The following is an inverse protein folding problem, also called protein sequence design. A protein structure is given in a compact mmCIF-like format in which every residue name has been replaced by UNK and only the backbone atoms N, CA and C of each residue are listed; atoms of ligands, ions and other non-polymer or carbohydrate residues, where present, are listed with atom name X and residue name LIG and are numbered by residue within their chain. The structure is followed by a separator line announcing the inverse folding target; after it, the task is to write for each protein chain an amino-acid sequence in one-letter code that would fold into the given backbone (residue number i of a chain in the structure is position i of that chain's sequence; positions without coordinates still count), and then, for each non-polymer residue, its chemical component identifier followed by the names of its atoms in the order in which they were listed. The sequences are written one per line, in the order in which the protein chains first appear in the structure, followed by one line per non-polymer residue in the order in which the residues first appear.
data_IF_888933871112
#
_entry.id   IF_888933871112
#
_cell.length_a   1.000
_cell.length_b   1.000
_cell.length_c   1.000
_cell.angle_alpha   90.00
_cell.angle_beta   90.00
_cell.angle_gamma   90.00
#
_symmetry.space_group_name_H-M   'P 1'
#
loop_
_entity.id
_entity.type
_entity.pdbx_description
1 polymer ?
#
# COMPACT_ATOMS: atom_id res chain seq x y z
N UNK A 1 16.49 27.50 30.60
CA UNK A 1 16.13 26.52 31.47
C UNK A 1 14.58 26.59 32.09
N UNK A 2 13.91 27.26 32.66
CA UNK A 2 12.80 27.61 32.70
C UNK A 2 11.50 27.45 32.23
N UNK A 3 11.37 27.27 30.77
CA UNK A 3 10.45 27.55 29.61
C UNK A 3 9.92 26.94 29.17
N UNK A 4 10.67 25.61 29.16
CA UNK A 4 10.58 24.12 29.14
C UNK A 4 9.56 23.14 29.75
N UNK A 5 10.05 23.46 31.22
CA UNK A 5 9.07 23.03 31.97
C UNK A 5 7.47 23.21 32.02
N UNK A 6 6.66 23.91 31.68
CA UNK A 6 6.01 24.80 31.64
C UNK A 6 4.76 24.77 29.95
N UNK A 7 5.73 23.96 29.04
CA UNK A 7 5.26 23.60 28.03
C UNK A 7 4.93 21.96 27.79
N UNK A 8 4.74 21.37 29.12
CA UNK A 8 4.62 19.95 28.97
C UNK A 8 3.89 19.88 29.89
N UNK A 9 2.99 20.52 30.73
CA UNK A 9 2.15 20.33 31.67
C UNK A 9 0.78 20.33 31.74
N UNK A 10 0.24 20.13 30.15
CA UNK A 10 -1.59 19.93 30.15
C UNK A 10 -1.51 19.19 28.73
N UNK A 11 -2.05 17.40 29.08
CA UNK A 11 -2.40 16.41 27.86
C UNK A 11 -1.52 15.49 27.74
N UNK A 12 -1.71 14.47 28.89
CA UNK A 12 -1.81 13.62 28.41
C UNK A 12 -2.70 13.05 27.74
N UNK A 13 -2.41 12.34 26.90
CA UNK A 13 -3.67 11.94 25.53
C UNK A 13 -3.17 10.64 25.72
N UNK A 14 -3.53 9.80 26.62
CA UNK A 14 -3.15 8.31 27.07
C UNK A 14 -4.64 7.83 26.02
N UNK A 15 -4.16 7.13 24.53
CA UNK A 15 -5.29 6.62 23.88
C UNK A 15 -5.17 4.61 23.90
N UNK A 16 -6.01 4.50 24.38
CA UNK A 16 -5.80 2.88 24.10
C UNK A 16 -6.49 2.78 22.83
N UNK A 17 -5.89 2.58 21.83
CA UNK A 17 -6.41 1.98 20.59
C UNK A 17 -5.49 0.22 20.42
N UNK A 18 -6.61 -0.68 20.64
CA UNK A 18 -6.13 -1.96 20.65
C UNK A 18 -5.17 -2.58 21.28
N UNK A 19 -5.37 -2.57 22.44
CA UNK A 19 -4.73 -2.94 23.60
C UNK A 19 -2.93 -2.55 23.70
N UNK A 20 -2.53 -1.30 22.89
CA UNK A 20 -1.50 -1.06 23.05
C UNK A 20 -1.28 0.59 23.68
N UNK A 21 -0.92 1.12 24.58
CA UNK A 21 -0.92 2.16 24.87
C UNK A 21 -0.13 2.80 24.24
N UNK A 22 -0.26 3.88 23.02
CA UNK A 22 0.72 5.04 22.54
C UNK A 22 1.32 5.73 23.59
N UNK A 23 1.99 5.60 24.47
CA UNK A 23 2.93 6.69 25.01
C UNK A 23 3.28 7.57 24.28
N UNK A 24 2.75 8.24 23.73
CA UNK A 24 3.79 9.82 23.30
C UNK A 24 4.99 10.07 24.45
N UNK A 25 5.81 9.61 24.29
CA UNK A 25 7.10 9.69 25.38
C UNK A 25 7.47 11.32 25.47
N UNK A 26 6.91 12.05 26.58
CA UNK A 26 7.14 13.12 26.34
C UNK A 26 8.74 13.90 26.40
N UNK A 27 9.74 12.42 26.96
CA UNK A 27 10.53 12.51 26.64
C UNK A 27 11.55 12.39 25.53
N UNK A 28 10.75 11.47 24.34
CA UNK A 28 10.99 11.30 23.09
C UNK A 28 10.59 13.03 22.03
N UNK A 29 9.88 13.44 22.47
CA UNK A 29 9.35 15.09 22.00
C UNK A 29 10.15 16.21 22.56
N UNK A 30 10.36 15.95 24.05
CA UNK A 30 12.10 16.77 24.58
C UNK A 30 13.41 16.41 23.81
N UNK A 31 13.42 15.58 23.76
CA UNK A 31 14.75 15.32 22.86
C UNK A 31 14.86 15.56 21.87
N UNK A 32 13.65 15.30 20.81
CA UNK A 32 13.30 16.23 19.39
C UNK A 32 13.45 17.78 19.48
N UNK A 33 12.80 18.46 20.29
CA UNK A 33 12.66 19.77 20.44
C UNK A 33 14.56 20.22 21.32
N UNK A 34 15.24 19.26 21.96
CA UNK A 34 16.41 19.61 22.10
C UNK A 34 17.20 19.79 20.78
N UNK A 35 17.35 18.50 20.03
CA UNK A 35 17.76 17.73 18.55
C UNK A 35 17.47 19.90 17.63
N UNK A 36 16.13 20.04 17.41
CA UNK A 36 15.76 20.69 16.85
C UNK A 36 16.91 22.09 17.09
N UNK A 37 16.66 22.40 18.53
CA UNK A 37 17.61 23.64 19.20
C UNK A 37 19.40 23.68 18.81
N UNK A 38 19.58 22.12 18.63
CA UNK A 38 21.02 22.14 18.11
C UNK A 38 21.73 22.39 17.21
N UNK A 39 20.64 22.02 16.01
CA UNK A 39 20.26 22.78 14.56
C UNK A 39 20.46 24.07 14.44
N UNK A 40 20.61 25.01 15.44
CA UNK A 40 20.65 26.06 15.51
C UNK A 40 19.22 26.89 15.09
N UNK A 41 17.87 26.23 15.26
CA UNK A 41 16.94 26.46 14.52
C UNK A 41 16.09 27.66 15.66
N UNK A 42 15.46 28.25 15.06
CA UNK A 42 14.16 29.30 16.29
C UNK A 42 12.93 29.16 16.48
N UNK A 43 12.38 28.71 17.18
CA UNK A 43 10.71 28.24 17.12
C UNK A 43 9.58 29.68 16.98
N UNK A 44 10.55 30.90 16.96
CA UNK A 44 9.62 31.66 16.83
C UNK A 44 10.20 32.19 15.09
N UNK A 45 10.64 31.23 14.85
CA UNK A 45 11.29 31.59 13.58
C UNK A 45 10.71 31.41 11.90
N UNK A 46 10.57 30.94 11.02
CA UNK A 46 10.39 29.93 9.77
C UNK A 46 10.90 28.79 10.06
N UNK A 47 10.19 27.76 8.99
CA UNK A 47 10.61 26.49 8.94
C UNK A 47 11.51 26.78 7.82
N UNK A 48 12.85 25.78 7.44
CA UNK A 48 13.65 25.77 6.65
C UNK A 48 12.98 24.98 5.27
N UNK A 49 12.84 25.68 4.23
CA UNK A 49 11.94 25.07 3.23
C UNK A 49 12.68 23.99 2.17
N UNK A 50 13.42 23.33 2.51
CA UNK A 50 14.42 22.41 2.07
C UNK A 50 13.75 21.61 0.99
N UNK A 51 14.14 21.63 -0.66
CA UNK A 51 13.11 21.17 -1.32
C UNK A 51 14.63 20.69 -2.18
N UNK A 52 14.67 19.38 -2.78
CA UNK A 52 15.62 18.62 -3.47
C UNK A 52 15.95 19.63 -4.89
N UNK A 53 16.84 19.11 -5.24
CA UNK A 53 16.81 19.88 -6.79
C UNK A 53 15.99 18.82 -7.95
N UNK A 54 15.48 18.84 -9.41
CA UNK A 54 14.37 18.45 -9.90
C UNK A 54 15.69 16.85 -10.45
N UNK A 55 16.65 16.57 -10.58
CA UNK A 55 17.45 15.93 -10.84
C UNK A 55 17.68 14.61 -9.53
N UNK A 56 18.15 15.69 -8.38
CA UNK A 56 17.94 14.88 -7.10
C UNK A 56 16.97 14.49 -6.83
N UNK A 57 15.76 15.04 -7.10
CA UNK A 57 14.20 14.47 -6.78
C UNK A 57 13.48 13.47 -7.79
N UNK A 58 14.37 13.37 -8.90
CA UNK A 58 14.01 11.87 -10.48
C UNK A 58 14.60 10.94 -9.44
N UNK A 59 15.87 11.07 -8.86
CA UNK A 59 16.91 10.02 -8.80
C UNK A 59 16.24 9.14 -7.38
N UNK A 60 15.92 10.02 -6.58
CA UNK A 60 14.85 9.23 -5.12
C UNK A 60 14.01 8.55 -5.72
N UNK A 61 13.09 9.45 -6.71
CA UNK A 61 11.87 8.74 -6.67
C UNK A 61 11.96 7.65 -7.68
N UNK A 62 13.14 6.87 -8.80
CA UNK A 62 13.72 5.90 -9.30
C UNK A 62 14.14 4.86 -8.34
N UNK A 63 14.76 5.30 -7.66
CA UNK A 63 15.12 4.53 -6.19
C UNK A 63 14.08 4.02 -5.32
N UNK A 64 13.19 4.79 -5.60
CA UNK A 64 11.95 4.48 -4.31
C UNK A 64 10.36 3.95 -5.41
N UNK A 65 10.84 3.71 -6.53
CA UNK A 65 9.33 3.07 -7.57
C UNK A 65 9.03 1.95 -7.30
N UNK A 66 10.12 0.81 -6.99
CA UNK A 66 9.26 -0.22 -6.55
C UNK A 66 8.34 -0.07 -5.05
N UNK A 67 9.01 0.63 -4.24
CA UNK A 67 8.12 1.09 -3.25
C UNK A 67 6.97 1.71 -3.42
N UNK A 68 7.00 2.79 -4.08
CA UNK A 68 5.86 3.83 -4.48
C UNK A 68 4.78 2.98 -4.74
N UNK A 69 4.75 1.99 -6.00
CA UNK A 69 3.46 0.74 -6.50
C UNK A 69 2.95 0.41 -5.51
N UNK A 70 3.56 0.05 -3.97
CA UNK A 70 2.54 -0.56 -3.39
C UNK A 70 2.38 0.49 -2.06
N UNK A 71 2.73 1.72 -1.97
CA UNK A 71 2.25 2.85 -1.31
C UNK A 71 1.02 3.56 -1.69
N UNK A 72 1.11 3.63 -2.98
CA UNK A 72 -0.15 4.90 -3.88
C UNK A 72 -1.61 4.61 -3.78
N UNK A 73 -1.62 3.06 -3.94
CA UNK A 73 -2.89 2.49 -3.72
C UNK A 73 -3.40 2.72 -2.16
N UNK A 74 -2.85 2.44 -1.11
CA UNK A 74 -2.94 2.73 0.15
C UNK A 74 -2.89 4.07 0.89
N UNK A 75 -2.04 5.27 0.13
CA UNK A 75 -2.41 6.55 -0.12
C UNK A 75 -3.79 7.28 -0.51
N UNK A 76 -4.13 6.56 -1.70
CA UNK A 76 -5.20 6.92 -1.79
C UNK A 76 -6.71 6.57 -1.23
N UNK A 77 -6.22 4.76 -0.55
CA UNK A 77 -7.62 4.72 0.37
C UNK A 77 -7.37 5.10 1.83
N UNK A 78 -6.24 6.13 2.10
CA UNK A 78 -6.53 6.40 3.36
C UNK A 78 -6.85 7.88 3.00
N UNK A 79 -6.89 8.32 2.17
CA UNK A 79 -7.20 9.83 1.57
C UNK A 79 -8.76 9.72 1.47
N UNK A 80 -8.96 8.81 1.01
CA UNK A 80 -10.69 9.11 0.81
C UNK A 80 -11.51 8.12 1.70
N UNK A 81 -10.41 7.78 3.21
CA UNK A 81 -11.31 7.09 4.33
C UNK A 81 -11.40 8.88 5.36
N UNK A 82 -10.65 9.55 4.89
CA UNK A 82 -10.40 10.50 5.62
C UNK A 82 -10.56 12.11 5.11
N UNK A 83 -10.68 11.99 3.44
CA UNK A 83 -11.01 13.07 2.76
C UNK A 83 -12.71 13.90 3.63
N UNK A 84 -12.12 15.15 3.17
CA UNK A 84 -13.69 16.30 3.32
C UNK A 84 -13.25 16.34 5.09
N UNK A 85 -12.00 16.13 5.76
CA UNK A 85 -11.73 16.73 7.05
C UNK A 85 -10.36 17.71 7.07
N UNK A 86 -10.65 18.23 6.35
CA UNK A 86 -9.41 19.38 5.60
C UNK A 86 -7.60 18.36 6.11
N UNK A 87 -8.00 17.56 5.49
CA UNK A 87 -6.61 16.44 5.43
C UNK A 87 -5.96 16.20 4.18
N UNK A 88 -4.44 16.18 4.46
CA UNK A 88 -3.45 15.55 3.51
C UNK A 88 -3.28 14.35 3.65
N UNK A 89 -2.33 13.93 3.17
CA UNK A 89 -1.72 12.41 3.03
C UNK A 89 -0.66 12.87 2.49
N UNK A 90 0.42 12.21 2.73
CA UNK A 90 1.69 11.86 2.56
C UNK A 90 2.73 10.77 2.41
N UNK A 91 3.25 10.25 1.71
CA UNK A 91 4.55 9.27 1.91
C UNK A 91 5.64 9.85 1.83
N UNK A 92 6.86 10.00 2.46
CA UNK A 92 8.20 9.98 2.71
C UNK A 92 9.06 8.69 2.72
N UNK A 93 10.12 9.24 1.78
CA UNK A 93 11.34 7.94 1.93
C UNK A 93 11.79 7.73 3.27
N UNK A 94 13.22 6.97 3.07
CA UNK A 94 13.56 6.44 4.55
C UNK A 94 14.24 7.62 4.74
N UNK A 95 15.16 8.48 3.80
CA UNK A 95 15.85 9.38 4.14
C UNK A 95 14.93 11.09 4.53
N UNK A 96 13.22 10.99 4.65
CA UNK A 96 12.43 12.01 5.13
C UNK A 96 12.44 13.25 3.89
N UNK A 97 12.39 12.58 2.63
CA UNK A 97 11.70 13.61 1.14
C UNK A 97 10.81 13.38 0.77
N UNK A 98 9.31 13.92 0.71
CA UNK A 98 8.56 13.51 0.39
C UNK A 98 8.48 13.30 -1.22
N UNK A 99 7.81 12.41 -1.25
CA UNK A 99 7.73 11.34 -2.95
C UNK A 99 6.21 11.82 -3.22
N UNK A 100 5.34 11.73 -2.84
CA UNK A 100 3.80 11.40 -3.41
C UNK A 100 3.48 12.46 -1.92
N UNK A 101 1.89 13.37 -1.92
CA UNK A 101 0.65 13.35 -1.46
C UNK A 101 -0.59 14.07 -1.98
N UNK A 102 -1.44 13.79 -1.43
CA UNK A 102 -2.60 13.67 -1.26
C UNK A 102 -3.15 15.19 -0.32
N UNK A 103 -3.50 16.16 -1.45
CA UNK A 103 -3.98 17.20 -0.22
C UNK A 103 -5.70 17.78 -0.95
N UNK A 104 -6.41 18.16 0.04
CA UNK A 104 -7.85 18.37 -0.29
C UNK A 104 -7.56 19.84 -0.84
N UNK A 105 -8.35 20.56 -1.62
CA UNK A 105 -8.27 21.68 -2.17
C UNK A 105 -8.48 23.10 -0.92
N UNK A 106 -9.03 22.80 0.35
CA UNK A 106 -8.50 24.16 1.42
C UNK A 106 -7.58 23.85 1.98
N UNK A 107 -7.01 22.81 2.43
CA UNK A 107 -5.76 22.09 3.00
C UNK A 107 -4.31 22.84 1.90
N UNK A 108 -4.83 22.90 0.55
CA UNK A 108 -3.70 23.30 -0.46
C UNK A 108 -3.28 24.68 -0.13
N UNK A 109 -4.64 25.70 0.24
CA UNK A 109 -4.40 27.00 0.21
C UNK A 109 -3.71 27.36 1.51
N UNK A 110 -3.22 26.69 2.62
CA UNK A 110 -2.50 26.53 4.02
C UNK A 110 -1.11 26.20 3.84
N UNK A 111 -0.55 27.73 4.52
CA UNK A 111 0.68 27.31 4.30
C UNK A 111 1.79 26.36 5.15
N UNK A 112 1.27 25.21 5.73
CA UNK A 112 1.58 23.55 5.40
C UNK A 112 1.44 22.93 4.06
N UNK A 113 0.10 23.05 3.90
CA UNK A 113 -0.43 22.54 2.24
C UNK A 113 0.79 22.58 1.42
N UNK A 114 1.14 23.93 1.27
CA UNK A 114 2.32 24.82 0.42
C UNK A 114 3.49 24.28 1.03
N UNK A 115 3.88 23.69 1.55
CA UNK A 115 5.26 23.29 1.77
C UNK A 115 5.44 21.74 1.88
N UNK A 116 4.20 20.79 1.88
CA UNK A 116 4.00 19.83 1.95
C UNK A 116 4.35 19.38 0.23
N UNK A 117 5.43 19.51 -0.03
CA UNK A 117 5.40 18.86 -2.08
C UNK A 117 6.14 17.91 -1.95
N UNK A 118 6.09 17.27 -3.12
CA UNK A 118 7.14 16.32 -3.80
C UNK A 118 8.58 17.03 -3.37
N UNK A 119 9.59 15.99 -3.05
CA UNK A 119 10.88 16.86 -2.90
C UNK A 119 10.91 17.54 -1.50
N UNK A 120 10.32 17.69 -1.03
CA UNK A 120 10.00 18.30 0.28
C UNK A 120 10.74 17.90 1.51
N UNK A 121 11.93 18.33 2.35
CA UNK A 121 12.76 17.17 3.39
C UNK A 121 11.95 17.83 4.60
N UNK A 122 11.38 16.68 5.09
CA UNK A 122 10.77 16.96 6.64
C UNK A 122 11.75 16.41 8.32
N UNK A 123 12.90 16.17 7.56
CA UNK A 123 13.94 15.45 8.78
C UNK A 123 14.09 16.93 10.06
N UNK A 124 14.38 16.94 10.93
CA UNK A 124 14.38 17.97 12.19
C UNK A 124 15.21 18.71 11.84
N UNK A 125 16.20 18.66 11.56
CA UNK A 125 17.26 19.69 11.17
C UNK A 125 16.48 20.79 10.26
N UNK A 126 15.95 20.29 9.77
CA UNK A 126 14.98 21.24 8.46
C UNK A 126 14.02 22.13 8.99
N UNK A 127 12.61 21.34 9.45
CA UNK A 127 11.47 21.16 10.31
C UNK A 127 11.47 21.35 11.48
N UNK A 128 12.12 20.85 11.96
CA UNK A 128 12.56 21.12 14.18
C UNK A 128 11.25 19.84 14.38
N UNK A 129 10.67 19.72 15.89
CA UNK A 129 9.99 18.40 15.92
C UNK A 129 8.87 18.54 14.86
N UNK A 130 8.49 17.49 14.45
CA UNK A 130 7.35 17.45 13.36
C UNK A 130 7.17 15.82 13.36
N UNK A 131 6.01 15.16 13.06
CA UNK A 131 5.45 13.79 13.42
C UNK A 131 6.47 12.93 12.15
N UNK A 132 6.75 13.43 10.89
CA UNK A 132 7.50 12.67 9.87
C UNK A 132 9.28 12.08 10.73
N UNK A 133 9.67 13.48 10.58
CA UNK A 133 11.33 13.54 11.41
C UNK A 133 11.64 12.68 13.09
N UNK A 134 10.43 12.80 13.86
CA UNK A 134 10.19 12.23 14.94
C UNK A 134 10.07 10.84 14.62
N UNK A 135 9.41 10.11 14.00
CA UNK A 135 8.82 9.00 13.16
C UNK A 135 10.41 8.68 12.76
N UNK A 136 10.70 8.96 11.63
CA UNK A 136 12.25 8.69 11.24
C UNK A 136 13.08 8.34 12.17
N UNK A 137 13.16 9.29 13.18
CA UNK A 137 14.30 9.25 14.20
C UNK A 137 14.21 7.63 15.24
N UNK A 138 12.94 7.85 15.75
CA UNK A 138 12.10 7.01 16.92
C UNK A 138 12.70 5.80 16.57
N UNK A 139 12.10 5.81 14.68
CA UNK A 139 11.28 4.06 14.15
C UNK A 139 10.38 4.05 14.64
N UNK A 140 9.39 4.44 15.15
CA UNK A 140 7.96 4.25 16.10
C UNK A 140 7.01 5.50 15.18
N UNK A 141 5.79 4.69 15.28
CA UNK A 141 4.74 5.82 15.26
C UNK A 141 4.10 7.20 15.50
N UNK A 142 4.45 7.93 15.13
CA UNK A 142 3.94 9.60 16.44
C UNK A 142 3.15 10.20 16.02
N UNK A 143 2.79 11.20 17.33
CA UNK A 143 1.97 12.40 16.91
C UNK A 143 2.30 13.08 17.52
N UNK A 144 2.36 14.11 16.46
CA UNK A 144 2.82 15.89 16.93
C UNK A 144 1.56 16.94 16.48
N UNK A 145 1.24 17.04 17.38
CA UNK A 145 -0.06 18.03 17.46
C UNK A 145 0.09 19.22 17.80
N UNK A 146 -0.61 20.61 17.37
CA UNK A 146 -0.24 21.61 18.27
C UNK A 146 1.25 22.57 18.50
N UNK A 147 1.10 22.56 19.93
CA UNK A 147 2.35 23.45 20.57
C UNK A 147 4.06 22.32 20.55
N UNK A 148 3.28 21.07 20.55
CA UNK A 148 4.44 19.93 20.39
C UNK A 148 5.44 20.32 19.16
N UNK A 149 4.83 20.76 17.72
CA UNK A 149 5.57 21.29 16.96
C UNK A 149 6.71 22.11 17.45
N UNK A 150 7.95 22.44 16.90
CA UNK A 150 9.14 23.39 17.06
C UNK A 150 8.42 24.42 16.58
N UNK A 151 8.19 24.41 15.55
CA UNK A 151 8.42 25.53 15.11
C UNK A 151 6.50 26.06 15.23
N UNK A 152 6.33 27.02 16.12
CA UNK A 152 4.97 27.75 16.24
C UNK A 152 3.52 28.39 15.38
N UNK A 153 4.50 28.47 13.87
CA UNK A 153 4.12 28.40 12.83
C UNK A 153 3.41 27.27 12.72
N UNK A 154 3.92 26.14 12.67
CA UNK A 154 2.91 24.63 12.63
C UNK A 154 1.84 24.23 14.05
N UNK A 155 1.72 25.09 15.17
CA UNK A 155 0.92 24.87 16.17
C UNK A 155 -0.38 24.84 15.70
N UNK A 156 -1.17 25.19 14.30
CA UNK A 156 -2.34 24.94 14.20
C UNK A 156 -2.66 23.60 13.21
N UNK A 157 -1.61 22.29 13.22
CA UNK A 157 -1.67 21.52 12.48
C UNK A 157 -1.44 19.87 13.75
N UNK A 158 -1.94 18.94 13.36
CA UNK A 158 -2.10 17.56 13.49
C UNK A 158 -1.58 17.14 13.09
N UNK A 159 -0.58 16.20 13.07
CA UNK A 159 0.26 15.44 12.07
C UNK A 159 0.69 14.19 13.26
N UNK A 160 0.43 12.92 12.21
CA UNK A 160 0.69 11.66 12.43
C UNK A 160 1.61 10.54 11.50
N UNK A 161 2.21 10.00 11.67
CA UNK A 161 3.08 9.66 11.16
C UNK A 161 3.81 8.13 11.70
N UNK A 162 3.44 7.08 10.13
CA UNK A 162 4.20 5.90 10.96
C UNK A 162 4.96 5.03 9.74
N UNK A 163 6.32 4.60 10.59
CA UNK A 163 7.25 3.68 9.39
C UNK A 163 6.33 2.50 8.71
N UNK A 164 7.16 2.48 7.65
CA UNK A 164 6.99 1.63 6.88
C UNK A 164 8.34 0.52 7.11
N UNK A 165 8.28 -0.41 7.00
CA UNK A 165 9.21 -1.56 7.48
C UNK A 165 9.53 -2.46 5.87
N UNK A 166 10.84 -2.86 5.83
CA UNK A 166 11.15 -3.79 5.01
C UNK A 166 11.79 -4.90 5.81
N UNK A 167 12.09 -6.02 5.07
CA UNK A 167 12.24 -7.40 5.71
C UNK A 167 13.23 -7.51 6.49
N UNK A 168 14.38 -6.59 6.59
CA UNK A 168 15.48 -6.52 7.70
C UNK A 168 15.04 -5.69 9.06
N UNK A 169 13.32 -4.86 8.99
CA UNK A 169 13.26 -4.47 9.58
C UNK A 169 13.86 -2.86 9.33
N UNK A 170 14.66 -2.39 8.60
CA UNK A 170 14.76 -1.07 8.37
C UNK A 170 13.50 -0.41 7.44
N UNK A 171 13.66 0.87 7.91
CA UNK A 171 12.64 2.08 7.44
C UNK A 171 13.09 2.43 5.91
N UNK A 172 11.22 2.01 5.04
CA UNK A 172 11.92 1.92 3.78
C UNK A 172 11.26 3.15 3.37
N UNK A 173 10.04 3.51 4.09
CA UNK A 173 9.41 4.52 3.85
C UNK A 173 8.37 5.42 5.30
N UNK A 174 7.32 6.05 5.22
CA UNK A 174 6.95 6.94 6.07
C UNK A 174 5.32 7.26 4.81
N UNK A 175 4.46 6.60 5.96
CA UNK A 175 3.01 7.15 5.62
C UNK A 175 2.69 8.78 6.66
N UNK A 176 2.35 9.63 6.24
CA UNK A 176 1.81 11.12 7.32
C UNK A 176 0.61 11.08 7.27
N UNK A 177 -0.44 11.09 8.17
CA UNK A 177 -1.79 11.90 7.97
C UNK A 177 -1.40 13.67 8.35
N UNK A 178 -1.36 14.74 8.25
CA UNK A 178 -2.18 16.11 8.78
C UNK A 178 -2.87 16.69 8.27
N UNK A 179 -3.43 17.37 9.23
CA UNK A 179 -4.50 18.07 9.56
C UNK A 179 -4.54 19.30 10.20
N UNK A 180 -5.70 20.40 10.31
CA UNK A 180 -5.86 21.00 11.19
C UNK A 180 -6.01 20.81 12.75
N UNK A 181 -5.35 21.23 13.45
CA UNK A 181 -5.39 21.05 15.16
C UNK A 181 -6.63 21.19 15.71
N UNK A 182 -7.58 21.44 14.88
CA UNK A 182 -9.01 21.84 15.54
C UNK A 182 -9.72 20.69 14.97
N UNK A 183 -9.51 19.65 14.15
CA UNK A 183 -9.69 18.17 13.95
C UNK A 183 -9.19 17.26 14.66
N UNK A 184 -9.98 17.20 15.67
CA UNK A 184 -9.06 15.96 16.73
C UNK A 184 -9.51 14.48 16.08
N UNK A 185 -8.94 14.14 15.63
CA UNK A 185 -9.45 12.56 14.80
C UNK A 185 -8.56 11.81 15.62
N UNK A 186 -8.70 10.91 16.62
CA UNK A 186 -8.07 9.82 17.42
C UNK A 186 -8.31 9.22 17.15
N UNK A 187 -8.78 8.52 15.77
CA UNK A 187 -8.49 7.36 14.47
C UNK A 187 -7.31 7.49 13.82
N UNK A 188 -6.74 8.83 13.54
CA UNK A 188 -6.66 8.88 12.15
C UNK A 188 -4.85 8.38 12.44
N UNK A 189 -4.11 8.21 13.39
CA UNK A 189 -3.22 6.75 13.36
C UNK A 189 -3.04 5.80 13.49
N UNK A 190 -4.59 5.05 13.84
CA UNK A 190 -4.85 3.79 13.56
C UNK A 190 -4.81 3.40 11.91
N UNK A 191 -5.79 4.82 11.60
CA UNK A 191 -5.33 4.08 9.92
C UNK A 191 -4.38 4.25 9.00
N UNK A 192 -3.30 5.26 9.65
CA UNK A 192 -1.74 5.63 8.66
C UNK A 192 -1.50 4.24 9.20
N UNK A 193 -1.48 3.55 10.63
CA UNK A 193 -0.67 2.83 10.78
C UNK A 193 -0.79 1.05 9.98
N UNK A 194 -2.58 1.44 9.74
CA UNK A 194 -3.11 0.23 8.58
C UNK A 194 -2.68 0.46 7.47
N UNK A 195 -2.68 1.64 6.72
CA UNK A 195 -2.17 1.82 5.49
C UNK A 195 -0.28 1.37 5.69
N UNK A 196 0.48 1.43 6.26
CA UNK A 196 1.51 0.99 6.51
C UNK A 196 2.00 -0.32 6.68
N UNK A 197 0.99 -0.82 7.50
CA UNK A 197 0.57 -2.49 7.91
C UNK A 197 0.55 -3.19 6.41
N UNK A 198 -0.06 -2.61 5.75
CA UNK A 198 -0.82 -3.25 4.12
C UNK A 198 0.56 -2.99 3.54
N UNK A 199 0.95 -1.80 3.57
CA UNK A 199 1.93 -1.89 2.19
C UNK A 199 3.15 -2.82 3.03
N UNK A 200 3.43 -2.98 4.13
CA UNK A 200 4.60 -3.99 4.54
C UNK A 200 3.90 -5.53 4.14
N UNK A 201 2.87 -5.75 4.30
CA UNK A 201 2.66 -6.91 3.99
C UNK A 201 2.32 -7.85 2.37
N UNK A 202 2.11 -6.23 1.81
CA UNK A 202 1.99 -6.33 0.02
C UNK A 202 3.70 -6.33 -0.34
N UNK A 203 4.43 -5.78 0.49
CA UNK A 203 6.02 -6.16 -0.04
C UNK A 203 6.58 -7.09 0.51
N UNK A 204 6.05 -7.79 1.16
CA UNK A 204 6.25 -9.11 2.22
C UNK A 204 5.85 -10.23 0.90
N UNK A 205 4.59 -10.09 0.21
CA UNK A 205 4.23 -11.33 -0.59
C UNK A 205 4.83 -11.51 -2.05
N UNK A 206 5.29 -9.83 -2.56
CA UNK A 206 5.74 -9.98 -3.41
C UNK A 206 7.39 -10.28 -3.19
N UNK A 207 8.37 -9.61 -2.50
CA UNK A 207 9.65 -10.11 -2.19
C UNK A 207 9.68 -11.64 -2.14
N UNK A 208 8.77 -12.68 -1.47
CA UNK A 208 8.72 -14.47 -1.41
C UNK A 208 7.38 -14.72 -2.41
N UNK A 209 7.36 -14.18 -3.56
CA UNK A 209 6.33 -14.28 -4.52
C UNK A 209 7.20 -16.39 -5.07
N UNK A 210 8.00 -16.43 -5.40
CA UNK A 210 8.50 -17.72 -5.27
C UNK A 210 8.38 -18.93 -4.39
N UNK A 211 7.93 -18.59 -3.43
CA UNK A 211 7.79 -19.27 -1.87
C UNK A 211 6.74 -19.11 -1.50
N UNK A 212 5.93 -20.60 -0.85
CA UNK A 212 4.45 -20.85 -0.27
C UNK A 212 4.24 -19.52 0.74
N UNK A 213 3.52 -18.91 0.48
CA UNK A 213 2.99 -17.61 1.81
C UNK A 213 1.58 -18.68 2.60
N UNK A 214 2.40 -18.56 4.03
CA UNK A 214 1.37 -18.92 4.75
C UNK A 214 1.17 -18.57 5.59
N UNK A 215 -0.62 -18.08 6.16
CA UNK A 215 -0.65 -17.14 7.30
C UNK A 215 -1.10 -17.87 8.33
N UNK A 216 -1.13 -17.64 9.48
CA UNK A 216 -0.95 -18.25 10.73
C UNK A 216 -1.47 -16.89 11.84
N UNK A 217 -2.53 -17.93 12.63
CA UNK A 217 -2.72 -16.91 13.67
C UNK A 217 -3.51 -17.87 15.46
N UNK A 218 -3.49 -17.48 16.42
CA UNK A 218 -4.20 -18.22 17.43
C UNK A 218 -5.75 -18.76 17.03
N UNK A 219 -6.13 -17.80 16.41
CA UNK A 219 -7.59 -17.39 15.95
C UNK A 219 -7.71 -17.78 14.48
N UNK A 220 -8.91 -18.69 13.94
CA UNK A 220 -8.79 -18.58 12.04
C UNK A 220 -9.17 -17.52 11.56
N UNK A 221 -10.55 -16.63 12.47
CA UNK A 221 -10.78 -15.40 11.84
C UNK A 221 -9.99 -14.34 11.41
N UNK A 222 -8.52 -14.40 12.21
CA UNK A 222 -7.54 -13.35 11.94
C UNK A 222 -6.52 -13.76 10.75
N UNK A 223 -6.78 -15.04 10.55
CA UNK A 223 -6.09 -15.43 9.23
C UNK A 223 -6.29 -14.46 7.93
N UNK A 224 -7.14 -14.22 7.22
CA UNK A 224 -7.47 -13.17 6.15
C UNK A 224 -7.20 -11.74 6.66
N UNK A 225 -7.20 -11.30 7.83
CA UNK A 225 -6.63 -9.61 8.40
C UNK A 225 -5.44 -9.44 7.86
N UNK A 226 -4.93 -7.95 8.35
CA UNK A 226 -3.66 -7.80 8.68
C UNK A 226 -3.04 -7.92 9.93
N UNK A 227 -3.50 -8.81 10.52
CA UNK A 227 -2.88 -9.06 12.20
C UNK A 227 -2.51 -10.66 12.04
N UNK A 228 -2.66 -11.37 10.81
CA UNK A 228 -2.06 -12.68 10.41
C UNK A 228 -0.47 -12.18 10.19
N UNK A 229 0.10 -13.34 10.94
CA UNK A 229 1.31 -13.96 11.17
C UNK A 229 1.89 -14.28 9.75
N UNK A 230 2.76 -14.41 9.10
CA UNK A 230 2.76 -14.35 7.30
C UNK A 230 4.26 -15.04 7.30
N UNK A 231 4.64 -16.32 7.10
CA UNK A 231 5.43 -16.98 6.37
C UNK A 231 5.93 -17.13 5.06
N UNK A 232 7.13 -17.36 4.55
CA UNK A 232 7.38 -17.42 3.35
C UNK A 232 8.53 -18.78 3.91
N UNK A 233 7.68 -20.24 3.27
CA UNK A 233 8.32 -21.08 2.82
C UNK A 233 8.91 -21.74 1.78
N UNK A 234 10.17 -22.60 1.33
CA UNK A 234 10.49 -22.75 0.19
C UNK A 234 9.95 -24.69 0.09
N UNK A 235 10.12 -24.97 -1.34
CA UNK A 235 9.99 -26.28 -1.14
C UNK A 235 10.08 -27.67 -0.54
N UNK A 236 11.38 -26.72 0.10
CA UNK A 236 12.35 -28.00 0.96
C UNK A 236 11.66 -27.78 2.58
N UNK A 237 10.51 -27.12 2.97
CA UNK A 237 10.44 -26.94 4.28
C UNK A 237 11.00 -25.55 5.06
N UNK A 238 12.15 -25.11 4.11
CA UNK A 238 12.74 -23.95 4.82
C UNK A 238 12.44 -22.65 4.69
N UNK A 239 12.00 -21.47 5.90
CA UNK A 239 11.46 -20.48 6.13
C UNK A 239 12.35 -19.44 5.76
N UNK A 240 12.20 -18.90 3.96
CA UNK A 240 12.89 -17.94 3.66
C UNK A 240 12.34 -16.52 4.22
N UNK A 241 11.33 -16.31 4.58
CA UNK A 241 11.23 -15.03 5.48
C UNK A 241 9.86 -15.27 6.53
N UNK A 242 9.72 -14.00 7.16
CA UNK A 242 8.69 -14.13 8.14
C UNK A 242 8.18 -12.25 8.40
N UNK A 243 7.36 -12.25 8.36
CA UNK A 243 6.63 -10.41 8.09
C UNK A 243 6.25 -10.46 10.25
N UNK A 244 6.37 -8.93 10.78
CA UNK A 244 6.42 -8.63 12.26
C UNK A 244 6.07 -9.31 12.85
N UNK A 245 4.67 -9.38 12.53
CA UNK A 245 3.43 -10.24 13.17
C UNK A 245 3.97 -12.00 13.50
N UNK A 246 4.61 -12.76 12.43
CA UNK A 246 4.79 -13.76 12.36
C UNK A 246 5.90 -13.79 13.59
N UNK A 247 7.39 -12.64 13.73
CA UNK A 247 8.23 -12.46 14.35
C UNK A 247 8.01 -12.87 16.34
N UNK A 248 6.70 -11.33 16.25
CA UNK A 248 6.60 -10.94 17.41
C UNK A 248 5.00 -12.62 17.93
N UNK A 249 5.01 -13.16 17.36
CA UNK A 249 4.00 -14.03 17.16
C UNK A 249 4.52 -15.69 17.53
N UNK A 250 5.69 -15.89 17.18
CA UNK A 250 7.41 -16.58 17.86
C UNK A 250 8.09 -16.15 18.53
N UNK A 251 7.56 -15.10 18.84
CA UNK A 251 8.55 -14.53 20.88
C UNK A 251 9.58 -14.57 20.24
N UNK A 252 9.77 -13.60 18.63
CA UNK A 252 11.14 -13.08 18.44
C UNK A 252 11.63 -14.49 17.19
N UNK A 253 11.41 -14.42 16.53
CA UNK A 253 11.99 -15.69 15.47
C UNK A 253 12.87 -15.18 14.85
N UNK A 254 14.10 -15.43 15.24
CA UNK A 254 15.89 -15.35 14.41
C UNK A 254 15.77 -15.86 13.20
N UNK A 255 15.82 -15.64 11.86
CA UNK A 255 16.21 -15.91 10.78
C UNK A 255 17.51 -15.16 10.06
N UNK A 256 18.32 -15.21 11.47
CA UNK A 256 19.82 -14.97 10.82
C UNK A 256 20.59 -16.07 10.43
N UNK A 257 19.81 -17.62 10.80
CA UNK A 257 20.11 -18.91 10.08
C UNK A 257 19.01 -18.96 9.75
N UNK A 258 19.10 -20.31 8.86
CA UNK A 258 18.02 -20.99 8.14
C UNK A 258 17.58 -22.27 9.21
N UNK A 259 16.09 -21.92 9.02
CA UNK A 259 15.31 -22.32 10.04
C UNK A 259 14.11 -23.21 9.00
N UNK A 260 14.30 -24.25 9.33
CA UNK A 260 13.21 -25.62 8.98
C UNK A 260 11.34 -25.31 9.97
N UNK A 261 10.51 -25.49 9.00
CA UNK A 261 9.38 -25.26 9.61
C UNK A 261 8.92 -26.84 10.48
N UNK A 262 9.56 -27.22 10.72
CA UNK A 262 9.71 -28.98 12.05
C UNK A 262 10.27 -27.69 12.70
N UNK A 263 11.33 -26.96 13.10
CA UNK A 263 11.52 -26.28 14.31
C UNK A 263 11.24 -25.24 14.70
N UNK A 264 9.49 -25.07 14.20
CA UNK A 264 8.76 -23.51 14.75
C UNK A 264 7.65 -24.88 15.38
N UNK A 265 7.30 -25.74 14.26
CA UNK A 265 6.08 -26.03 14.41
C UNK A 265 6.31 -27.74 14.58
N UNK A 266 5.62 -29.01 15.26
CA UNK A 266 5.53 -29.67 15.73
C UNK A 266 5.54 -30.86 14.49
N UNK A 267 5.51 -30.05 13.28
CA UNK A 267 5.21 -31.03 11.69
C UNK A 267 6.07 -31.01 11.04
N UNK A 268 6.02 -31.46 10.08
CA UNK A 268 6.93 -31.38 8.82
C UNK A 268 5.83 -30.85 7.88
N UNK A 269 6.76 -29.54 7.40
CA UNK A 269 5.56 -28.76 6.15
C UNK A 269 5.28 -29.70 4.96
N UNK A 270 6.30 -30.76 4.61
CA UNK A 270 5.42 -31.54 3.38
C UNK A 270 3.97 -32.67 4.09
N UNK A 271 3.96 -33.05 4.95
CA UNK A 271 2.44 -33.25 5.46
C UNK A 271 1.57 -32.75 5.33
N UNK A 272 1.67 -31.23 5.45
CA UNK A 272 0.37 -30.44 5.68
C UNK A 272 0.45 -29.45 3.81
N UNK A 273 1.29 -29.61 3.25
CA UNK A 273 1.90 -28.56 1.87
C UNK A 273 0.27 -29.20 1.05
N UNK A 274 -0.29 -30.00 0.97
CA UNK A 274 -0.75 -30.52 -0.23
C UNK A 274 -2.49 -30.18 0.25
N UNK A 275 -2.99 -30.25 1.31
CA UNK A 275 -3.94 -29.96 2.70
C UNK A 275 -3.98 -28.31 2.30
N UNK A 276 -2.79 -27.01 2.55
CA UNK A 276 -2.46 -25.74 2.26
C UNK A 276 -2.95 -25.37 1.12
N UNK A 277 -2.12 -26.37 -0.16
CA UNK A 277 -2.58 -25.66 -1.36
C UNK A 277 -4.15 -26.20 -1.78
N UNK A 278 -4.57 -26.64 -1.10
CA UNK A 278 -6.29 -27.16 -1.31
C UNK A 278 -7.08 -25.78 -0.33
N UNK A 279 -6.46 -24.74 0.02
CA UNK A 279 -7.09 -23.84 0.75
C UNK A 279 -8.01 -24.20 2.10
N UNK A 280 -7.58 -25.23 2.63
CA UNK A 280 -7.68 -25.73 3.55
C UNK A 280 -7.55 -24.63 5.04
N UNK A 281 -7.99 -24.53 5.95
CA UNK A 281 -7.60 -23.89 7.53
C UNK A 281 -7.82 -25.19 8.26
N UNK A 282 -5.82 -25.30 8.17
CA UNK A 282 -5.50 -26.75 9.46
C UNK A 282 -5.40 -26.25 10.64
N UNK A 283 -5.26 -26.78 11.80
CA UNK A 283 -5.12 -26.56 13.41
C UNK A 283 -3.99 -27.12 13.18
N UNK A 284 -2.95 -26.24 13.78
CA UNK A 284 -1.33 -27.39 14.44
C UNK A 284 -1.23 -26.83 15.69
N UNK A 285 -0.11 -27.45 16.00
CA UNK A 285 0.93 -26.74 17.19
C UNK A 285 2.18 -26.32 16.96
N UNK A 286 2.47 -25.25 18.06
CA UNK A 286 3.87 -24.89 17.72
C UNK A 286 4.68 -25.38 18.61
N UNK A 287 6.27 -25.64 18.46
CA UNK A 287 6.98 -26.05 19.22
C UNK A 287 7.18 -26.42 20.81
N UNK A 288 6.62 -25.26 21.01
CA UNK A 288 5.99 -24.58 22.69
C UNK A 288 4.29 -25.38 22.79
N UNK A 289 3.76 -26.02 22.31
CA UNK A 289 2.52 -26.72 22.54
C UNK A 289 1.35 -25.82 21.91
N UNK A 290 1.75 -24.39 21.75
CA UNK A 290 0.34 -23.56 21.07
C UNK A 290 -0.39 -23.77 20.20
N UNK A 291 -1.47 -24.05 20.87
CA UNK A 291 -2.38 -24.38 18.84
C UNK A 291 -2.67 -22.98 18.34
N UNK A 292 -1.96 -23.12 17.05
CA UNK A 292 -2.20 -22.08 15.63
C UNK A 292 -2.98 -22.77 14.77
N UNK A 293 -3.76 -21.34 13.87
CA UNK A 293 -4.70 -21.85 12.79
C UNK A 293 -3.23 -21.72 11.47
N UNK A 294 -3.45 -21.76 10.47
CA UNK A 294 -2.68 -21.84 9.44
C UNK A 294 -3.67 -22.53 7.67
N UNK A 295 -3.37 -21.24 6.98
CA UNK A 295 -4.24 -21.11 5.84
C UNK A 295 -3.09 -20.84 4.84
N UNK A 296 -2.98 -21.24 3.24
CA UNK A 296 -2.28 -20.69 2.56
C UNK A 296 -2.61 -19.23 1.95
N UNK A 297 -1.64 -18.54 2.24
CA UNK A 297 -2.29 -16.88 1.97
C UNK A 297 -2.39 -16.74 -0.23
N UNK A 298 -3.47 -16.78 -0.86
CA UNK A 298 -2.95 -16.87 -1.93
C UNK A 298 -2.63 -15.44 -2.70
N UNK A 299 -1.43 -15.73 -3.24
CA UNK A 299 -0.53 -14.58 -3.60
C UNK A 299 -1.77 -13.29 -4.37
N UNK A 300 -1.79 -11.83 -4.38
CA UNK A 300 -2.54 -11.30 -4.23
C UNK A 300 -2.19 -10.76 -6.68
N UNK A 301 -1.40 -11.80 -6.45
CA UNK A 301 -0.70 -11.13 -8.07
C UNK A 301 -1.58 -12.47 -8.83
N UNK A 302 -2.74 -11.75 -9.46
CA UNK A 302 -2.95 -12.42 -10.70
C UNK A 302 -2.83 -14.02 -11.38
N UNK A 303 -4.29 -14.95 -10.58
CA UNK A 303 -5.07 -15.60 -11.65
C UNK A 303 -5.08 -15.23 -13.36
N UNK A 304 -3.73 -14.76 -13.93
CA UNK A 304 -3.75 -14.57 -15.15
C UNK A 304 -3.99 -16.18 -15.71
N UNK A 305 -5.30 -16.65 -16.55
CA UNK A 305 -5.56 -17.44 -16.83
C UNK A 305 -4.75 -17.40 -18.18
N UNK A 306 -3.15 -18.01 -17.87
CA UNK A 306 -3.05 -18.49 -19.49
C UNK A 306 -3.59 -19.03 -19.86
N UNK A 307 -4.57 -19.18 -20.95
CA UNK A 307 -5.06 -19.55 -21.84
C UNK A 307 -3.91 -20.20 -23.47
N UNK A 308 -3.31 -21.21 -22.92
CA UNK A 308 -2.01 -21.58 -23.34
C UNK A 308 -2.79 -21.85 -24.98
N UNK A 309 -2.32 -21.15 -25.83
CA UNK A 309 -3.01 -21.26 -27.58
C UNK A 309 -1.88 -22.53 -27.83
N UNK A 310 -1.72 -23.28 -27.49
CA UNK A 310 -0.93 -24.11 -28.06
C UNK A 310 -2.12 -25.84 -27.80
N UNK A 311 -2.77 -25.69 -26.82
CA UNK A 311 -3.91 -27.14 -26.28
C UNK A 311 -5.20 -27.06 -27.86
N UNK A 312 -5.12 -26.52 -28.88
CA UNK A 312 -6.24 -26.74 -30.13
C UNK A 312 -5.38 -27.29 -30.95
N UNK A 313 -5.03 -28.59 -30.91
CA UNK A 313 -4.96 -29.68 -32.13
C UNK A 313 -5.28 -31.38 -31.64
N UNK A 314 -6.87 -31.19 -31.43
CA UNK A 314 -7.72 -32.13 -31.53
C UNK A 314 -8.97 -32.13 -31.19
N UNK A 315 -9.63 -31.37 -32.30
CA UNK A 315 -10.98 -31.89 -33.10
C UNK A 315 -11.40 -31.24 -34.23
N UNK A 316 -10.41 -31.50 -35.15
CA UNK A 316 -11.00 -32.32 -36.93
C UNK A 316 -12.25 -32.80 -36.68
N UNK A 317 -13.41 -32.20 -37.21
CA UNK A 317 -13.98 -32.92 -36.93
C UNK A 317 -15.58 -32.58 -36.86
N UNK A 318 -15.85 -31.27 -37.16
CA UNK A 318 -17.49 -31.25 -37.38
C UNK A 318 -17.46 -29.69 -37.76
N UNK A 319 -18.19 -29.51 -39.06
CA UNK A 319 -18.66 -28.31 -40.07
C UNK A 319 -20.13 -27.67 -39.21
N UNK A 320 -19.94 -26.94 -37.92
CA UNK A 320 -21.76 -26.56 -37.96
C UNK A 320 -21.66 -25.09 -38.55
N UNK A 321 -21.99 -24.68 -39.28
CA UNK A 321 -22.91 -23.39 -39.82
C UNK A 321 -22.84 -22.39 -38.64
N UNK A 322 -22.43 -21.50 -38.26
CA UNK A 322 -23.02 -20.43 -37.23
C UNK A 322 -23.94 -19.65 -38.36
N UNK A 323 -25.40 -20.08 -38.19
CA UNK A 323 -26.48 -19.01 -38.70
C UNK A 323 -26.75 -17.81 -37.51
N UNK A 324 -26.65 -16.64 -38.05
CA UNK A 324 -26.91 -15.77 -37.47
C UNK A 324 -28.82 -15.66 -37.30
N UNK A 325 -29.38 -15.00 -36.55
CA UNK A 325 -30.72 -14.90 -36.15
C UNK A 325 -31.19 -14.06 -36.81
N UNK A 326 -31.66 -13.85 -38.28
CA UNK A 326 -31.68 -13.48 -39.46
C UNK A 326 -31.71 -13.77 -40.91
N UNK A 327 -31.00 -14.83 -40.50
CA UNK A 327 -30.83 -15.69 -42.43
C UNK A 327 -29.95 -14.97 -43.31
N UNK A 328 -29.49 -14.01 -43.00
CA UNK A 328 -28.22 -13.15 -44.19
C UNK A 328 -26.86 -14.43 -43.69
N UNK A 329 -26.10 -14.92 -45.06
CA UNK A 329 -25.01 -15.52 -45.16
C UNK A 329 -24.19 -14.06 -45.77
N UNK A 330 -22.98 -14.05 -44.55
CA UNK A 330 -22.12 -12.71 -44.72
C UNK A 330 -20.93 -13.45 -45.77
N UNK A 331 -20.74 -12.68 -46.58
CA UNK A 331 -19.94 -12.45 -47.84
C UNK A 331 -18.35 -12.41 -46.93
N UNK A 332 -17.20 -12.76 -47.76
CA UNK A 332 -15.78 -12.28 -47.24
C UNK A 332 -15.39 -11.08 -47.41
N UNK A 333 -16.33 -10.01 -47.99
CA UNK A 333 -15.93 -8.47 -48.58
C UNK A 333 -16.62 -7.52 -47.59
N UNK A 334 -17.15 -7.72 -46.28
CA UNK A 334 -17.79 -6.27 -46.03
C UNK A 334 -16.34 -6.31 -44.93
N UNK A 335 -15.54 -4.92 -45.25
CA UNK A 335 -14.57 -4.24 -44.58
C UNK A 335 -15.45 -3.73 -43.06
N UNK A 336 -14.96 -3.83 -42.07
CA UNK A 336 -15.46 -3.48 -40.72
C UNK A 336 -15.38 -2.04 -41.12
N UNK A 337 -16.95 -1.60 -40.91
CA UNK A 337 -17.02 0.02 -40.63
C UNK A 337 -16.58 0.49 -39.41
N UNK A 338 -15.50 1.31 -39.95
CA UNK A 338 -14.47 1.77 -39.00
C UNK A 338 -15.83 2.87 -37.99
N UNK A 339 -15.90 2.45 -37.17
CA UNK A 339 -17.10 2.83 -36.01
C UNK A 339 -16.04 3.83 -35.20
N UNK A 340 -16.44 5.44 -35.25
CA UNK A 340 -15.55 6.62 -34.98
C UNK A 340 -15.75 6.88 -33.89
N UNK A 341 -15.23 6.84 -33.08
CA UNK A 341 -14.69 6.38 -31.28
C UNK A 341 -15.37 8.08 -30.91
N UNK A 342 -16.19 9.00 -30.73
CA UNK A 342 -16.06 10.17 -30.43
C UNK A 342 -15.86 10.48 -28.72
N UNK A 343 -15.40 11.09 -28.28
CA UNK A 343 -15.23 11.82 -26.93
C UNK A 343 -14.72 12.98 -26.77
N UNK A 344 -15.84 14.07 -26.40
CA UNK A 344 -15.27 15.46 -25.87
C UNK A 344 -15.26 15.66 -24.67
N UNK A 345 -15.66 14.37 -24.05
CA UNK A 345 -15.70 14.32 -22.20
C UNK A 345 -14.01 14.70 -21.88
N UNK A 346 -13.31 15.99 -21.07
CA UNK A 346 -12.05 15.41 -20.65
C UNK A 346 -11.62 15.05 -19.49
N UNK A 347 -12.89 14.26 -18.94
CA UNK A 347 -12.35 13.43 -17.57
C UNK A 347 -12.37 12.16 -17.85
N UNK A 348 -13.22 12.10 -19.31
CA UNK A 348 -12.94 10.52 -19.79
C UNK A 348 -11.53 10.56 -21.12
N UNK A 349 -11.18 11.58 -21.59
CA UNK A 349 -9.42 11.69 -22.40
C UNK A 349 -8.72 11.79 -21.43
N UNK A 350 -8.82 11.81 -19.89
CA UNK A 350 -7.39 11.41 -18.98
C UNK A 350 -7.64 10.22 -18.79
N UNK A 351 -8.99 9.66 -18.59
CA UNK A 351 -8.71 7.95 -18.02
C UNK A 351 -8.69 7.24 -19.39
N UNK A 352 -8.99 7.74 -20.53
CA UNK A 352 -7.99 6.69 -21.91
C UNK A 352 -6.50 7.25 -22.07
N UNK A 353 -5.78 8.01 -21.44
CA UNK A 353 -4.56 8.03 -21.41
C UNK A 353 -3.70 7.29 -20.25
N UNK A 354 -4.43 6.91 -18.76
CA UNK A 354 -3.99 6.27 -17.95
C UNK A 354 -4.29 4.44 -18.46
N UNK A 355 -5.73 4.64 -18.98
CA UNK A 355 -5.67 2.80 -20.04
C UNK A 355 -4.71 2.49 -20.94
N UNK A 356 -4.20 3.97 -21.49
CA UNK A 356 -3.01 3.46 -22.40
C UNK A 356 -1.65 3.17 -21.73
N UNK A 357 -1.22 3.77 -20.65
CA UNK A 357 -0.16 3.30 -20.14
C UNK A 357 -0.08 2.05 -18.97
N UNK A 358 -1.43 1.82 -18.43
CA UNK A 358 -1.38 0.41 -18.22
C UNK A 358 -1.30 -0.79 -19.43
N UNK A 359 -1.87 -0.56 -20.35
CA UNK A 359 -1.82 -1.34 -21.41
C UNK A 359 -0.13 -1.73 -22.07
N UNK A 360 0.59 -0.61 -21.95
CA UNK A 360 1.94 -0.67 -22.27
C UNK A 360 2.73 -1.22 -21.36
N UNK A 361 2.09 -1.64 -20.19
CA UNK A 361 2.77 -2.56 -19.36
C UNK A 361 1.90 -3.50 -18.83
N UNK A 362 1.03 -4.38 -19.60
CA UNK A 362 0.36 -5.44 -19.47
C UNK A 362 -0.28 -5.45 -18.04
N UNK A 363 -0.59 -4.27 -17.88
CA UNK A 363 -1.77 -3.84 -16.99
C UNK A 363 -3.05 -4.26 -16.69
N UNK A 364 -4.10 -5.23 -16.44
CA UNK A 364 -5.49 -5.39 -16.13
C UNK A 364 -5.79 -3.40 -16.03
N UNK A 365 -6.81 -3.40 -17.12
CA UNK A 365 -8.03 -2.21 -17.19
C UNK A 365 -9.25 -2.52 -16.50
N UNK A 366 -9.77 -2.19 -15.55
CA UNK A 366 -11.29 -2.22 -15.46
C UNK A 366 -12.02 -1.10 -15.58
N UNK A 367 -13.32 -1.16 -16.31
CA UNK A 367 -13.98 -0.06 -17.30
C UNK A 367 -15.58 -0.36 -16.24
N UNK A 368 -16.13 0.79 -15.58
CA UNK A 368 -17.12 0.46 -14.79
C UNK A 368 -17.83 2.02 -14.90
N UNK A 369 -19.26 1.60 -15.19
CA UNK A 369 -20.08 2.44 -15.81
C UNK A 369 -21.93 1.86 -15.67
N UNK A 370 -22.38 3.01 -16.07
CA UNK A 370 -24.01 2.86 -15.68
C UNK A 370 -24.33 1.98 -16.91
N UNK A 371 -25.37 1.53 -17.02
CA UNK A 371 -25.78 0.38 -18.14
C UNK A 371 -26.08 1.41 -19.22
N UNK A 372 -25.16 1.30 -20.82
CA UNK A 372 -25.40 1.91 -21.64
C UNK A 372 -24.24 3.13 -22.15
N UNK A 373 -23.81 2.93 -20.83
CA UNK A 373 -22.36 4.20 -20.47
C UNK A 373 -21.05 3.68 -21.60
N UNK A 374 -21.32 3.20 -22.62
CA UNK A 374 -20.30 2.56 -23.39
C UNK A 374 -18.95 1.65 -23.49
N UNK A 375 -18.92 1.15 -22.37
CA UNK A 375 -17.77 0.43 -21.99
C UNK A 375 -17.36 -0.44 -22.90
N UNK A 376 -18.41 -1.04 -23.46
CA UNK A 376 -17.81 -2.19 -24.59
C UNK A 376 -17.02 -1.63 -26.09
N UNK A 377 -17.48 -0.41 -26.16
CA UNK A 377 -16.91 0.42 -26.98
C UNK A 377 -15.74 1.33 -26.93
N UNK A 378 -15.62 1.79 -25.40
CA UNK A 378 -14.13 1.91 -24.88
C UNK A 378 -13.22 0.63 -24.96
N UNK A 379 -13.72 -0.75 -24.30
CA UNK A 379 -12.97 -1.27 -25.00
C UNK A 379 -12.08 -2.12 -25.99
N UNK A 380 -13.26 -1.94 -26.93
CA UNK A 380 -12.92 -1.74 -28.53
C UNK A 380 -11.54 -1.29 -28.93
N UNK A 381 -12.31 0.01 -28.20
CA UNK A 381 -11.78 1.13 -29.52
C UNK A 381 -9.88 1.09 -28.40
N UNK A 382 -10.06 1.21 -27.22
CA UNK A 382 -8.44 0.69 -26.56
C UNK A 382 -7.91 -0.38 -27.11
N UNK A 383 -8.24 -1.41 -27.55
CA UNK A 383 -7.78 -2.53 -28.05
C UNK A 383 -7.48 -2.48 -29.39
N UNK A 384 -7.96 -1.61 -30.02
CA UNK A 384 -7.77 -1.39 -31.89
C UNK A 384 -6.80 -0.57 -31.70
N UNK A 385 -6.73 0.37 -30.79
CA UNK A 385 -5.39 1.57 -31.09
C UNK A 385 -4.49 1.01 -30.31
N UNK A 386 -4.17 0.17 -29.35
CA UNK A 386 -3.21 -0.51 -28.75
C UNK A 386 -2.67 -1.77 -28.69
N UNK A 387 -3.63 -2.68 -28.90
CA UNK A 387 -3.18 -3.76 -29.38
C UNK A 387 -3.83 -4.10 -30.90
N UNK A 388 -3.34 -3.69 -31.58
CA UNK A 388 -4.35 -4.12 -33.15
C UNK A 388 -3.62 -5.12 -33.90
N UNK A 389 -3.06 -5.90 -33.12
CA UNK A 389 -2.10 -7.46 -33.70
C UNK A 389 -2.75 -8.37 -33.00
N UNK A 390 -3.72 -8.58 -31.72
CA UNK A 390 -4.29 -9.14 -31.14
C UNK A 390 -5.16 -9.39 -31.39
N UNK A 391 -6.12 -10.89 -30.66
CA UNK A 391 -7.74 -10.96 -31.38
C UNK A 391 -8.39 -10.40 -30.02
N UNK A 392 -9.66 -9.37 -30.21
CA UNK A 392 -10.42 -8.63 -29.76
C UNK A 392 -11.09 -10.26 -29.02
N UNK A 393 -11.50 -10.34 -27.72
CA UNK A 393 -12.18 -12.07 -27.09
C UNK A 393 -13.06 -11.41 -26.27
N UNK A 394 -14.40 -11.08 -26.37
CA UNK A 394 -15.28 -10.71 -25.74
C UNK A 394 -15.79 -12.28 -24.45
N UNK A 395 -15.88 -12.32 -23.31
CA UNK A 395 -16.16 -13.86 -22.72
C UNK A 395 -17.25 -12.87 -21.80
N UNK A 396 -18.79 -13.30 -21.50
CA UNK A 396 -19.59 -13.11 -21.16
C UNK A 396 -19.61 -14.08 -19.52
N UNK A 397 -19.23 -13.45 -18.56
CA UNK A 397 -19.10 -13.97 -17.07
C UNK A 397 -20.51 -14.80 -16.89
N UNK A 398 -21.59 -14.39 -17.21
CA UNK A 398 -22.76 -15.49 -16.81
C UNK A 398 -22.72 -16.62 -18.19
N UNK A 399 -22.15 -16.57 -18.95
CA UNK A 399 -22.19 -18.38 -19.24
C UNK A 399 -21.20 -18.97 -18.72
N UNK A 400 -20.21 -18.68 -17.96
CA UNK A 400 -18.62 -19.37 -17.61
C UNK A 400 -19.86 -20.20 -15.96
N UNK A 401 -20.32 -21.56 -16.35
CA UNK A 401 -20.46 -22.55 -15.37
C UNK A 401 -19.39 -23.12 -14.73
N UNK A 402 -19.57 -23.22 -13.55
CA UNK A 402 -18.12 -23.38 -11.83
C UNK A 402 -17.98 -24.84 -12.39
#
# INVERSE_FOLDING_TARGET
MSQLGNLFKDETLTQTALGTEIKISQASLAASWRRSSSFGLDPNGKPVDAVKSETEFLEITQKNEYIKQFVAPELELLYNQIAGTNFMVAYADSSGVVLDALLDEEFKTSDAGRAVIPGSIWTENYRGTNALGLCLHTGTSQIVAGRNHFFRKLGDLSCFAAPIYGQNNEIVGMIDATSDASSRQQHTLALVKLACKNVENRLFIDEFRNSSIISFHARHEYLSTTSAALLAVDEHGFIDGANINAKIMLNGLNLSHKRHFSDIFAILYSSIANRLNSNEIIRIHDAMGSAVFMAMKEPTTKRIIEINPKGTSLLAGSSASLLDQGGRKLTPNDKPQTRCYITEDSGLKRHLLRAKRALTHDLPIFIEGPRGSGKKATAQELHEIYLPKRPFVEIKCNLLTV
#
